data_IF_540763385477
#
_entry.id   IF_540763385477
#
_cell.length_a   1.000
_cell.length_b   1.000
_cell.length_c   1.000
_cell.angle_alpha   90.00
_cell.angle_beta   90.00
_cell.angle_gamma   90.00
#
_symmetry.space_group_name_H-M   'P 1'
#
loop_
_entity.id
_entity.type
_entity.pdbx_description
1 polymer ?
#
# COMPACT_ATOMS: atom_id res chain seq x y z
N UNK A 1 -19.04 46.43 5.16
CA UNK A 1 -18.45 45.35 6.05
C UNK A 1 -17.04 45.13 5.26
N UNK A 2 -16.24 45.32 6.04
CA UNK A 2 -14.95 44.76 5.48
C UNK A 2 -14.41 43.39 5.90
N UNK A 3 -14.39 42.34 4.94
CA UNK A 3 -14.04 41.04 5.39
C UNK A 3 -12.87 40.91 6.27
N UNK A 4 -12.38 40.17 7.30
CA UNK A 4 -11.49 39.92 7.91
C UNK A 4 -10.68 39.01 7.46
N UNK A 5 -9.71 38.81 6.49
CA UNK A 5 -9.36 37.67 6.41
C UNK A 5 -7.96 37.30 7.73
N UNK A 6 -8.51 35.95 7.67
CA UNK A 6 -8.06 35.15 9.37
C UNK A 6 -6.84 34.32 8.97
N UNK A 7 -6.03 34.37 7.73
CA UNK A 7 -5.16 33.41 7.49
C UNK A 7 -5.29 32.06 7.55
N UNK A 8 -5.05 31.29 6.95
CA UNK A 8 -4.81 29.90 7.59
C UNK A 8 -3.35 29.79 7.96
N UNK A 9 -3.38 29.25 9.31
CA UNK A 9 -2.39 28.51 9.87
C UNK A 9 -1.46 27.89 9.14
N UNK A 10 -0.40 28.20 8.97
CA UNK A 10 1.12 27.40 8.36
C UNK A 10 1.17 25.78 9.24
N UNK A 11 0.85 24.81 7.93
CA UNK A 11 1.28 23.56 8.42
C UNK A 11 2.68 23.11 8.56
N UNK A 12 3.04 22.81 9.47
CA UNK A 12 5.08 22.47 10.23
C UNK A 12 4.90 21.53 8.93
N UNK A 13 5.71 21.81 8.10
CA UNK A 13 6.58 20.76 6.69
C UNK A 13 6.97 19.41 7.68
N UNK A 14 7.20 19.37 9.44
CA UNK A 14 7.30 18.12 10.04
C UNK A 14 6.93 18.27 11.38
N UNK A 15 6.26 17.51 11.61
CA UNK A 15 5.73 17.31 13.17
C UNK A 15 6.65 16.93 13.88
N UNK A 16 7.37 15.86 13.79
CA UNK A 16 8.72 15.15 14.51
C UNK A 16 10.01 14.71 13.88
N UNK A 17 11.13 14.31 14.22
CA UNK A 17 12.11 13.82 13.92
C UNK A 17 11.72 12.51 13.72
N UNK A 18 11.90 11.83 12.55
CA UNK A 18 11.32 10.42 11.76
C UNK A 18 12.11 9.26 12.87
N UNK A 19 11.31 8.59 13.51
CA UNK A 19 12.56 7.37 13.85
C UNK A 19 13.37 6.47 13.07
N UNK A 20 14.83 6.81 14.08
CA UNK A 20 15.67 5.52 13.88
C UNK A 20 15.08 3.87 13.64
N UNK A 21 15.77 3.36 12.25
CA UNK A 21 14.79 2.62 11.90
C UNK A 21 15.29 1.19 11.59
N UNK A 22 15.72 -0.06 11.49
CA UNK A 22 16.62 -0.90 10.56
C UNK A 22 15.31 -1.22 8.90
N UNK A 23 16.58 -0.37 8.35
CA UNK A 23 15.84 -0.61 6.46
C UNK A 23 15.76 -2.34 6.26
N UNK A 24 14.45 -2.44 5.78
CA UNK A 24 14.28 -3.74 4.71
C UNK A 24 13.63 -3.19 3.60
N UNK A 25 13.75 -4.61 2.71
CA UNK A 25 13.11 -4.28 1.35
C UNK A 25 11.91 -4.87 1.58
N UNK A 26 10.50 -4.18 0.69
CA UNK A 26 9.27 -4.90 0.07
C UNK A 26 9.26 -4.90 -1.51
N UNK A 27 9.53 -5.67 -1.44
CA UNK A 27 10.16 -6.13 -3.23
C UNK A 27 11.73 -5.38 -3.78
N UNK A 28 11.05 -4.31 -4.31
CA UNK A 28 12.09 -3.38 -4.68
C UNK A 28 11.92 -1.72 -3.73
N UNK A 29 11.08 -1.83 -3.24
CA UNK A 29 10.82 -0.49 -2.19
C UNK A 29 11.13 -0.26 -0.60
N UNK A 30 12.35 0.46 -0.28
CA UNK A 30 13.12 0.12 0.83
C UNK A 30 12.32 0.69 1.80
N UNK A 31 11.76 0.15 2.85
CA UNK A 31 11.65 0.88 4.10
C UNK A 31 11.92 0.85 5.54
N UNK A 32 12.25 2.07 5.97
CA UNK A 32 12.68 2.78 7.38
C UNK A 32 14.34 2.79 6.64
N UNK A 33 15.07 3.11 7.90
CA UNK A 33 16.22 3.76 7.56
C UNK A 33 17.18 4.43 7.29
N UNK A 34 15.87 5.84 7.22
CA UNK A 34 16.21 7.05 6.38
C UNK A 34 15.47 7.05 4.94
N UNK A 35 14.70 5.77 4.22
CA UNK A 35 14.29 5.77 3.35
C UNK A 35 12.75 6.53 3.34
N UNK A 36 12.56 7.17 1.86
CA UNK A 36 11.38 7.98 1.89
C UNK A 36 10.30 7.12 3.12
N UNK A 37 8.86 8.01 3.60
CA UNK A 37 8.31 7.36 3.90
C UNK A 37 7.06 6.62 2.70
N UNK A 38 6.73 5.48 2.57
CA UNK A 38 6.56 4.55 1.11
C UNK A 38 4.80 4.66 1.26
N UNK A 39 3.79 4.91 0.74
CA UNK A 39 2.50 5.34 0.18
C UNK A 39 2.51 3.92 0.06
N UNK A 40 1.67 3.27 0.97
CA UNK A 40 0.87 2.18 1.56
C UNK A 40 -0.64 1.88 0.72
N UNK A 41 -1.20 1.13 -0.20
CA UNK A 41 -2.68 1.04 -0.09
C UNK A 41 -3.62 -0.05 -0.01
N UNK A 42 -4.53 -0.61 -0.09
CA UNK A 42 -5.31 -1.78 -0.25
C UNK A 42 -6.33 -1.76 -1.37
N UNK A 43 -6.43 -3.06 -2.04
CA UNK A 43 -7.51 -3.11 -2.83
C UNK A 43 -8.66 -3.78 -2.05
N UNK A 44 -10.29 -3.22 -2.81
CA UNK A 44 -11.33 -3.76 -2.55
C UNK A 44 -11.95 -4.73 -3.23
N UNK A 45 -11.56 -5.17 -4.43
CA UNK A 45 -12.16 -6.18 -5.09
C UNK A 45 -11.81 -7.77 -4.48
N UNK A 46 -12.55 -8.63 -4.83
CA UNK A 46 -12.24 -9.69 -4.32
C UNK A 46 -10.85 -10.36 -4.84
N UNK A 47 -9.93 -10.97 -4.41
CA UNK A 47 -8.45 -11.33 -4.77
C UNK A 47 -8.60 -12.18 -5.85
N UNK A 48 -9.61 -13.17 -5.71
CA UNK A 48 -9.79 -14.41 -6.60
C UNK A 48 -10.50 -13.49 -8.27
N UNK A 49 -10.57 -12.66 -8.10
CA UNK A 49 -10.97 -11.49 -9.54
C UNK A 49 -9.81 -11.25 -10.12
N UNK A 50 -8.84 -11.88 -10.04
CA UNK A 50 -7.51 -11.67 -10.45
C UNK A 50 -7.73 -10.11 -11.89
N UNK A 51 -8.49 -10.10 -12.45
CA UNK A 51 -8.30 -9.01 -13.77
C UNK A 51 -9.21 -7.84 -12.96
N UNK A 52 -10.02 -7.94 -11.80
CA UNK A 52 -10.65 -6.51 -11.16
C UNK A 52 -9.07 -6.18 -10.53
N UNK A 53 -8.66 -7.32 -9.84
CA UNK A 53 -7.94 -6.70 -8.80
C UNK A 53 -6.59 -5.80 -9.33
N UNK A 54 -5.89 -6.93 -10.41
CA UNK A 54 -5.15 -6.14 -11.54
C UNK A 54 -5.28 -4.92 -11.79
N UNK A 55 -6.37 -4.66 -12.30
CA UNK A 55 -6.55 -3.02 -12.91
C UNK A 55 -6.74 -2.34 -11.79
N UNK A 56 -7.67 -2.67 -10.37
CA UNK A 56 -7.43 -1.69 -9.48
C UNK A 56 -5.89 -1.38 -9.26
N UNK A 57 -4.88 -2.57 -8.99
CA UNK A 57 -3.52 -1.87 -8.89
C UNK A 57 -2.80 -1.43 -9.68
N UNK A 58 -3.25 -1.19 -10.97
CA UNK A 58 -2.97 -0.65 -11.90
C UNK A 58 -3.50 0.87 -11.43
N UNK A 59 -4.61 0.88 -11.33
CA UNK A 59 -5.40 2.54 -10.78
C UNK A 59 -4.64 3.05 -9.37
N UNK A 60 -4.12 2.47 -8.79
CA UNK A 60 -3.83 2.43 -7.11
C UNK A 60 -1.82 3.05 -7.79
N UNK A 61 -1.38 2.27 -8.15
CA UNK A 61 -0.13 2.53 -8.63
C UNK A 61 0.02 4.15 -9.31
N UNK A 62 -0.88 4.10 -10.59
CA UNK A 62 -0.62 5.51 -11.07
C UNK A 62 -1.51 6.88 -10.02
N UNK A 63 -2.17 6.42 -9.28
CA UNK A 63 -2.21 7.24 -7.78
C UNK A 63 -0.77 7.70 -6.93
N UNK A 64 0.44 6.96 -6.95
CA UNK A 64 1.15 7.14 -6.54
C UNK A 64 1.53 6.00 -5.54
N UNK A 65 0.44 5.24 -5.26
CA UNK A 65 1.17 4.06 -4.58
C UNK A 65 2.28 2.84 -4.81
N UNK A 66 2.57 2.51 -3.87
CA UNK A 66 4.10 2.35 -3.83
C UNK A 66 4.34 0.68 -3.32
N UNK A 67 3.31 0.43 -2.80
CA UNK A 67 2.73 -1.21 -1.95
C UNK A 67 1.52 -1.28 -1.57
N UNK A 68 0.90 -2.37 -2.46
CA UNK A 68 -0.38 -2.70 -2.57
C UNK A 68 -0.54 -3.94 -1.43
N UNK A 69 -1.81 -3.83 -0.93
CA UNK A 69 -2.31 -4.80 0.00
C UNK A 69 -3.53 -5.53 -0.31
N UNK A 70 -3.89 -6.97 -0.60
CA UNK A 70 -4.86 -7.75 -1.02
C UNK A 70 -5.29 -8.56 0.32
N UNK A 71 -6.37 -8.83 0.13
CA UNK A 71 -7.52 -9.87 1.00
C UNK A 71 -7.01 -10.96 1.08
N UNK A 72 -6.54 -12.18 1.68
CA UNK A 72 -6.83 -13.26 1.67
C UNK A 72 -7.50 -14.09 3.07
N UNK A 73 -8.60 -14.04 2.83
CA UNK A 73 -9.44 -14.90 3.45
C UNK A 73 -9.62 -15.97 3.16
N UNK A 74 -9.64 -16.57 1.72
CA UNK A 74 -10.35 -17.80 1.50
C UNK A 74 -9.22 -18.87 0.40
N UNK A 75 -9.40 -20.01 0.22
CA UNK A 75 -8.10 -20.53 -0.69
C UNK A 75 -8.41 -20.12 -2.31
N UNK A 76 -9.16 -19.75 -2.76
CA UNK A 76 -8.83 -19.09 -4.12
C UNK A 76 -8.29 -17.99 -4.12
N UNK A 77 -8.04 -16.84 -2.86
CA UNK A 77 -7.90 -15.75 -3.06
C UNK A 77 -5.84 -16.22 -2.78
N UNK A 78 -5.84 -16.97 -2.32
CA UNK A 78 -4.39 -17.76 -2.02
C UNK A 78 -3.83 -17.46 -3.28
N UNK A 79 -4.59 -18.99 -4.27
CA UNK A 79 -4.61 -19.78 -5.72
C UNK A 79 -4.50 -18.57 -6.23
N UNK A 80 -4.81 -17.58 -5.59
CA UNK A 80 -4.77 -16.12 -7.51
C UNK A 80 -3.28 -15.36 -6.67
N UNK A 81 -2.75 -15.33 -5.67
CA UNK A 81 -1.69 -14.40 -5.42
C UNK A 81 -0.66 -14.77 -5.95
N UNK A 82 -0.08 -15.91 -6.53
CA UNK A 82 1.10 -16.14 -7.47
C UNK A 82 0.83 -15.41 -9.01
N UNK A 83 -0.04 -15.53 -9.29
CA UNK A 83 -0.57 -14.49 -10.49
C UNK A 83 -0.75 -12.96 -10.25
N UNK A 84 -1.46 -12.88 -9.08
CA UNK A 84 -1.53 -11.00 -8.79
C UNK A 84 0.32 -10.56 -8.91
N UNK A 85 0.82 -11.41 -7.91
CA UNK A 85 2.10 -10.75 -7.41
C UNK A 85 3.47 -11.17 -8.41
N UNK A 86 2.95 -12.04 -9.71
CA UNK A 86 4.02 -11.80 -10.80
C UNK A 86 3.91 -11.10 -11.72
N UNK A 87 2.27 -10.36 -12.07
CA UNK A 87 1.84 -9.30 -13.02
C UNK A 87 1.81 -7.93 -12.60
N UNK A 88 1.80 -8.01 -10.88
CA UNK A 88 1.83 -6.33 -10.48
C UNK A 88 2.69 -5.94 -10.88
N UNK A 89 2.96 -4.21 -10.66
CA UNK A 89 3.97 -3.54 -11.14
C UNK A 89 4.91 -2.87 -9.63
N UNK A 90 3.76 -2.95 -8.58
CA UNK A 90 4.40 -3.08 -7.35
C UNK A 90 4.26 -4.09 -6.54
N UNK A 91 4.94 -4.03 -5.36
CA UNK A 91 5.06 -5.31 -4.69
C UNK A 91 3.60 -5.74 -3.72
N UNK A 92 3.18 -6.76 -3.44
CA UNK A 92 2.17 -7.01 -3.35
C UNK A 92 2.30 -7.51 -2.07
N UNK A 93 1.29 -7.58 -0.44
CA UNK A 93 1.09 -7.72 0.52
C UNK A 93 -0.04 -8.69 0.50
N UNK A 94 0.47 -9.72 1.07
CA UNK A 94 -0.78 -10.55 1.47
C UNK A 94 -1.49 -10.42 2.84
N UNK A 95 -2.98 -10.03 3.01
CA UNK A 95 -3.86 -10.04 4.28
C UNK A 95 -4.44 -11.36 5.11
N UNK A 96 -3.30 -11.88 5.62
CA UNK A 96 -3.95 -13.49 6.30
C UNK A 96 -4.43 -12.95 7.46
N UNK A 97 -5.59 -13.59 8.31
CA UNK A 97 -6.57 -13.55 9.40
C UNK A 97 -6.46 -14.60 9.96
N UNK A 98 -6.60 -15.80 9.27
CA UNK A 98 -7.01 -16.83 10.30
C UNK A 98 -6.18 -18.13 9.44
N UNK A 99 -5.85 -18.23 8.70
CA UNK A 99 -5.27 -19.32 7.79
C UNK A 99 -4.07 -19.48 7.58
N UNK A 100 -2.78 -19.69 8.78
CA UNK A 100 -2.06 -19.82 8.36
C UNK A 100 -0.84 -20.56 7.17
N UNK A 101 -1.96 -21.57 6.24
CA UNK A 101 -1.54 -22.64 5.76
C UNK A 101 -1.04 -21.84 4.45
N UNK A 102 -1.80 -20.78 4.10
CA UNK A 102 -1.82 -19.61 3.07
C UNK A 102 -0.87 -18.45 2.85
N UNK A 103 0.37 -19.44 3.32
CA UNK A 103 1.27 -18.49 3.71
C UNK A 103 3.01 -19.92 3.31
#
# INVERSE_FOLDING_TARGET
MTAISLGMPSVPTQLAERRKSRQIQVGSVPVGGGAPVSVQSMTTTRTSDIGATLQQIAELTASGCQIVRVACPTQDDADALPVIARKSQIPVIADIHFQPKYV
#
